data_IF_640513625498
#
_entry.id   IF_640513625498
#
_cell.length_a   1.000
_cell.length_b   1.000
_cell.length_c   1.000
_cell.angle_alpha   90.00
_cell.angle_beta   90.00
_cell.angle_gamma   90.00
#
_symmetry.space_group_name_H-M   'P 1'
#
loop_
_entity.id
_entity.type
_entity.pdbx_description
1 polymer ?
#
# COMPACT_ATOMS: atom_id res chain seq x y z
N UNK A 1 18.28 0.33 3.36
CA UNK A 1 17.76 0.63 1.86
C UNK A 1 16.31 0.96 1.80
N UNK A 2 15.68 0.13 1.86
CA UNK A 2 14.16 -0.51 2.55
C UNK A 2 13.34 0.47 3.02
N UNK A 3 14.23 0.63 4.44
CA UNK A 3 14.08 1.57 5.47
C UNK A 3 13.53 2.95 5.11
N UNK A 4 14.34 3.91 4.40
CA UNK A 4 14.51 5.30 4.08
C UNK A 4 12.76 5.23 3.46
N UNK A 5 12.53 4.38 2.41
CA UNK A 5 10.97 4.38 1.36
C UNK A 5 10.10 4.10 2.66
N UNK A 6 10.16 2.93 3.13
CA UNK A 6 9.48 2.66 4.09
C UNK A 6 8.87 4.11 4.80
N UNK A 7 9.83 4.48 5.31
CA UNK A 7 9.48 5.78 6.55
C UNK A 7 8.63 6.98 5.97
N UNK A 8 8.61 7.07 4.61
CA UNK A 8 8.74 8.33 3.45
C UNK A 8 6.97 7.79 3.32
N UNK A 9 6.71 6.76 3.01
CA UNK A 9 5.17 5.37 2.80
C UNK A 9 4.47 5.83 3.66
N UNK A 10 5.17 5.13 5.39
CA UNK A 10 4.54 5.24 6.62
C UNK A 10 3.71 6.73 6.46
N UNK A 11 4.47 7.88 6.54
CA UNK A 11 4.08 9.19 6.85
C UNK A 11 3.23 9.81 6.17
N UNK A 12 3.74 9.18 4.52
CA UNK A 12 2.67 10.08 3.46
C UNK A 12 1.01 9.20 3.82
N UNK A 13 0.87 7.85 3.99
CA UNK A 13 0.12 7.22 5.04
C UNK A 13 -0.83 7.54 5.85
N UNK A 14 0.42 8.49 6.91
CA UNK A 14 -0.81 8.75 8.25
C UNK A 14 -1.03 10.05 7.81
N UNK A 15 -0.83 11.03 7.10
CA UNK A 15 -0.77 12.04 6.48
C UNK A 15 -2.31 12.49 5.98
N UNK A 16 -2.21 11.26 5.06
CA UNK A 16 -3.55 11.20 4.21
C UNK A 16 -4.76 10.43 4.38
N UNK A 17 -4.28 9.68 5.93
CA UNK A 17 -5.87 8.91 6.69
C UNK A 17 -5.33 8.37 8.27
N UNK A 18 -5.19 10.29 8.85
CA UNK A 18 -4.75 10.22 10.39
C UNK A 18 -5.99 9.41 11.05
N UNK A 19 -7.57 9.50 10.72
CA UNK A 19 -8.29 8.51 11.66
C UNK A 19 -7.77 7.14 11.27
N UNK A 20 -7.08 6.51 10.41
CA UNK A 20 -6.98 5.31 10.35
C UNK A 20 -8.29 4.66 9.95
N UNK A 21 -9.28 5.23 9.02
CA UNK A 21 -10.20 4.73 8.28
C UNK A 21 -9.84 3.47 7.77
N UNK A 22 -8.68 3.14 6.80
CA UNK A 22 -8.20 1.85 6.30
C UNK A 22 -6.89 1.23 7.22
N UNK A 23 -6.73 -0.11 6.50
CA UNK A 23 -5.71 -0.85 6.94
C UNK A 23 -4.69 -0.79 5.93
N UNK A 24 -3.55 -0.35 5.82
CA UNK A 24 -2.07 -0.29 4.62
C UNK A 24 -1.48 -1.42 4.96
N UNK A 25 -0.96 -2.30 3.66
CA UNK A 25 0.17 -3.10 4.07
C UNK A 25 0.92 -3.18 2.65
N UNK A 26 1.89 -3.53 2.38
CA UNK A 26 2.99 -3.98 1.62
C UNK A 26 3.10 -5.23 0.84
N UNK A 27 3.33 -5.47 -0.15
CA UNK A 27 3.48 -6.61 -0.48
C UNK A 27 4.08 -6.82 -2.18
N UNK A 28 4.40 -8.09 -2.89
CA UNK A 28 5.33 -8.00 -4.02
C UNK A 28 6.95 -7.94 -3.75
N UNK A 29 7.48 -7.63 -4.78
CA UNK A 29 8.80 -7.87 -4.56
C UNK A 29 9.38 -6.60 -3.61
N UNK A 30 9.34 -5.94 -3.97
CA UNK A 30 9.31 -4.67 -2.63
C UNK A 30 9.94 -5.17 -1.57
N UNK A 31 8.64 -5.79 -0.72
CA UNK A 31 8.66 -7.16 0.66
C UNK A 31 9.37 -8.05 0.46
N UNK A 32 9.18 -9.02 -0.70
CA UNK A 32 10.23 -10.16 -1.03
C UNK A 32 11.42 -10.16 -1.08
N UNK A 33 12.10 -8.64 -1.29
CA UNK A 33 13.16 -8.10 -1.09
C UNK A 33 13.99 -8.65 -2.84
N UNK A 34 13.02 -9.26 -3.61
CA UNK A 34 14.02 -9.27 -5.06
C UNK A 34 13.74 -7.85 -5.81
N UNK A 35 14.65 -7.86 -6.81
CA UNK A 35 14.98 -6.36 -7.86
C UNK A 35 13.00 -6.25 -7.68
N UNK A 36 12.67 -4.68 -7.68
CA UNK A 36 11.87 -4.30 -7.96
C UNK A 36 11.71 -3.01 -8.65
N UNK A 37 10.64 -2.72 -9.71
CA UNK A 37 10.49 -1.08 -10.25
C UNK A 37 9.01 -0.53 -9.31
N UNK A 38 8.30 -0.91 -9.11
CA UNK A 38 7.26 -0.74 -8.24
C UNK A 38 6.63 -1.44 -7.62
N UNK A 39 6.28 -0.64 -6.23
CA UNK A 39 5.81 -0.56 -5.10
C UNK A 39 4.03 -1.49 -4.79
N UNK A 40 3.82 -1.95 -4.32
CA UNK A 40 2.80 -2.68 -4.06
C UNK A 40 2.39 -2.58 -2.47
N UNK A 41 0.97 -1.31 -2.90
CA UNK A 41 0.58 -1.18 -1.50
C UNK A 41 -1.00 -1.25 -1.18
N UNK A 42 -1.51 -2.35 -0.59
CA UNK A 42 -3.05 -2.80 -0.42
C UNK A 42 -3.40 -1.89 0.71
N UNK A 43 -4.88 -2.00 0.40
CA UNK A 43 -5.66 -1.10 1.28
C UNK A 43 -7.09 -2.24 1.74
N UNK A 44 -7.20 -2.03 2.71
CA UNK A 44 -8.41 -2.59 3.39
C UNK A 44 -9.02 -1.85 4.16
N UNK A 45 -10.97 -1.55 4.16
CA UNK A 45 -11.06 -0.85 4.77
C UNK A 45 -12.46 -1.14 5.04
N UNK A 46 -13.04 0.12 5.39
CA UNK A 46 -14.67 -0.30 5.35
C UNK A 46 -14.93 1.06 4.56
N UNK A 47 -15.95 0.46 3.02
CA UNK A 47 -16.57 0.92 2.21
C UNK A 47 -16.99 2.32 2.67
N UNK A 48 -17.13 2.91 3.46
CA UNK A 48 -18.36 3.72 4.33
C UNK A 48 -17.48 5.17 4.54
N UNK A 49 -16.13 4.36 5.14
CA UNK A 49 -15.54 5.24 5.55
C UNK A 49 -13.81 5.54 4.31
N UNK A 50 -13.65 4.66 3.78
CA UNK A 50 -12.90 4.50 2.46
C UNK A 50 -12.29 6.23 2.37
N UNK A 51 -10.98 6.67 2.21
CA UNK A 51 -10.90 7.53 1.85
C UNK A 51 -10.54 7.50 -0.16
N UNK A 52 -10.43 8.43 -0.77
CA UNK A 52 -10.55 8.27 -1.93
C UNK A 52 -8.80 8.02 -2.45
N UNK A 53 -8.94 6.97 -3.24
CA UNK A 53 -7.19 5.68 -3.09
C UNK A 53 -6.71 6.76 -4.32
N UNK A 54 -7.85 7.27 -5.35
CA UNK A 54 -7.10 8.18 -6.58
C UNK A 54 -6.11 9.24 -5.80
N UNK A 55 -6.34 9.70 -4.73
CA UNK A 55 -6.20 10.99 -3.90
C UNK A 55 -4.92 10.61 -3.63
N UNK A 56 -4.53 9.55 -2.69
CA UNK A 56 -3.12 8.51 -2.69
C UNK A 56 -2.32 8.88 -3.42
N UNK A 57 -3.13 7.83 -4.80
CA UNK A 57 -2.05 7.69 -6.10
C UNK A 57 -1.26 9.49 -6.47
N UNK A 58 -2.02 10.14 -6.66
CA UNK A 58 -1.75 11.75 -6.50
C UNK A 58 -0.31 11.85 -5.31
N UNK A 59 -0.94 11.62 -3.90
CA UNK A 59 0.23 11.62 -2.84
C UNK A 59 1.52 11.31 -3.25
N UNK A 60 1.83 10.06 -3.87
CA UNK A 60 2.96 9.11 -4.02
C UNK A 60 3.43 9.76 -5.39
N UNK A 61 2.70 10.02 -6.50
CA UNK A 61 2.91 10.50 -7.65
C UNK A 61 3.91 11.89 -7.41
N UNK A 62 3.78 12.68 -6.26
CA UNK A 62 4.30 13.72 -5.99
C UNK A 62 5.27 14.20 -5.33
N UNK A 63 5.58 12.59 -4.67
CA UNK A 63 6.25 12.26 -3.63
C UNK A 63 8.03 12.15 -4.40
N UNK A 64 9.09 11.93 -2.79
CA UNK A 64 10.28 12.11 -3.52
C UNK A 64 10.74 10.33 -3.85
N UNK A 65 9.97 9.56 -3.56
CA UNK A 65 9.68 8.15 -3.66
C UNK A 65 10.26 7.87 -5.49
N UNK A 66 11.47 7.56 -5.84
CA UNK A 66 11.85 7.44 -7.21
C UNK A 66 11.00 5.93 -7.87
N UNK A 67 9.49 5.27 -7.39
CA UNK A 67 9.48 4.23 -7.95
C UNK A 67 7.81 4.74 -7.53
N UNK A 68 7.22 3.74 -8.58
CA UNK A 68 5.53 3.80 -8.23
C UNK A 68 5.10 3.09 -7.23
N UNK A 69 4.38 3.64 -6.87
CA UNK A 69 3.34 3.38 -5.97
C UNK A 69 2.10 2.28 -6.65
N UNK A 70 1.49 1.38 -6.68
CA UNK A 70 1.13 0.75 -6.51
C UNK A 70 -0.43 0.44 -6.13
N UNK A 71 -1.47 1.09 -5.79
CA UNK A 71 -2.67 0.76 -4.59
C UNK A 71 -3.24 -0.11 -5.06
N UNK A 72 -3.91 -1.34 -4.52
CA UNK A 72 -4.85 -2.34 -5.00
C UNK A 72 -5.91 -2.17 -3.60
N UNK A 73 -6.99 -2.01 -3.87
CA UNK A 73 -7.72 -1.71 -3.10
C UNK A 73 -8.58 -3.66 -3.16
N UNK A 74 -8.37 -3.94 -1.98
CA UNK A 74 -8.54 -5.14 -1.42
C UNK A 74 -9.77 -5.69 -1.31
N UNK A 75 -10.63 -4.81 -0.35
CA UNK A 75 -12.02 -5.08 -0.47
C UNK A 75 -13.45 -4.85 -1.84
N UNK A 76 -12.96 -4.18 -2.97
CA UNK A 76 -12.92 -4.79 -4.06
C UNK A 76 -12.44 -6.05 -4.93
N UNK A 77 -10.88 -6.37 -4.56
CA UNK A 77 -10.16 -7.05 -5.38
C UNK A 77 -11.13 -8.31 -5.54
N UNK A 78 -10.36 -9.16 -6.41
CA UNK A 78 -10.83 -10.59 -6.74
C UNK A 78 -10.61 -11.32 -6.00
N UNK A 79 -12.02 -12.54 -5.31
CA UNK A 79 -11.27 -13.60 -3.96
C UNK A 79 -9.54 -14.26 -4.29
N UNK A 80 -9.69 -14.84 -5.66
CA UNK A 80 -8.91 -15.71 -5.85
C UNK A 80 -7.37 -14.82 -5.43
N UNK A 81 -7.39 -13.83 -6.28
CA UNK A 81 -5.88 -12.74 -6.04
C UNK A 81 -5.94 -12.52 -4.35
N UNK A 82 -7.04 -11.99 -4.01
CA UNK A 82 -6.81 -11.80 -2.05
C UNK A 82 -6.31 -13.31 -1.13
N UNK A 83 -6.60 -14.51 -1.75
CA UNK A 83 -6.77 -15.76 -1.18
C UNK A 83 -4.83 -15.60 -1.39
N UNK A 84 -4.18 -15.70 -2.74
CA UNK A 84 -2.90 -15.87 -3.05
C UNK A 84 -2.47 -14.72 -1.94
N UNK A 85 -2.10 -13.26 -2.10
CA UNK A 85 -1.69 -12.46 -1.67
C UNK A 85 -1.55 -12.81 0.04
N UNK A 86 -2.88 -12.72 0.70
CA UNK A 86 -3.10 -13.54 2.06
C UNK A 86 -2.44 -14.73 2.79
N UNK A 87 -2.27 -15.50 1.81
CA UNK A 87 -1.56 -17.01 2.37
C UNK A 87 -0.16 -17.17 1.51
N UNK A 88 -0.32 -16.65 0.94
CA UNK A 88 1.12 -16.95 -0.32
C UNK A 88 2.38 -15.80 -0.24
N UNK A 89 1.78 -14.75 0.10
CA UNK A 89 3.13 -13.80 0.22
C UNK A 89 3.73 -12.78 1.17
N UNK A 90 4.47 -12.51 1.62
CA UNK A 90 4.50 -11.74 2.91
C UNK A 90 4.12 -10.42 3.13
N UNK A 91 3.68 -10.10 4.23
CA UNK A 91 3.06 -8.70 4.09
C UNK A 91 4.10 -8.17 4.95
N UNK A 92 3.56 -6.70 4.71
CA UNK A 92 4.24 -5.69 5.89
C UNK A 92 3.28 -4.74 5.80
N UNK A 93 2.56 -4.88 7.23
CA UNK A 93 1.45 -3.78 7.65
C UNK A 93 2.33 -2.70 8.12
N UNK A 94 1.12 -1.35 7.27
CA UNK A 94 1.73 0.04 7.89
C UNK A 94 0.92 0.27 8.98
N UNK A 95 -0.10 0.01 9.17
CA UNK A 95 -1.01 0.53 9.49
C UNK A 95 -2.10 -0.07 10.13
#
# INVERSE_FOLDING_TARGET
MKSRYLKQIKRKITEFDPSRANKYFLFGSFVRGEKYHDIDLGVIGNEKSRKNLSELEDVFYDSTIPYKVDIVDFDGAEKDFKHHVFKKEPLLWIR
#
